data_IF_589815831301
#
_entry.id   IF_589815831301
#
_cell.length_a   1.000
_cell.length_b   1.000
_cell.length_c   1.000
_cell.angle_alpha   90.00
_cell.angle_beta   90.00
_cell.angle_gamma   90.00
#
_symmetry.space_group_name_H-M   'P 1'
#
loop_
_entity.id
_entity.type
_entity.pdbx_description
1 polymer ?
2 non-polymer ?
3 non-polymer ?
4 non-polymer ?
5 non-polymer ?
6 water ?
#
# COMPACT_ATOMS: atom_id res chain seq x y z
N UNK A 14 21.77 -23.66 -3.80
CA UNK A 14 20.76 -23.79 -2.76
C UNK A 14 19.35 -23.74 -3.35
N UNK A 15 18.40 -23.21 -2.57
CA UNK A 15 17.01 -23.10 -3.01
C UNK A 15 16.48 -21.70 -2.81
N UNK A 16 15.62 -21.25 -3.73
CA UNK A 16 15.02 -19.92 -3.68
C UNK A 16 14.05 -19.79 -2.50
N UNK A 17 13.90 -18.58 -1.99
CA UNK A 17 13.06 -18.34 -0.82
C UNK A 17 12.05 -17.22 -1.06
N UNK A 18 10.89 -17.56 -1.60
CA UNK A 18 9.84 -16.59 -1.82
C UNK A 18 8.98 -16.37 -0.58
N UNK A 19 9.21 -15.26 0.10
CA UNK A 19 8.53 -14.98 1.35
C UNK A 19 7.09 -14.49 1.15
N UNK A 20 6.21 -14.91 2.04
CA UNK A 20 4.84 -14.45 1.99
C UNK A 20 4.74 -13.00 2.45
N UNK A 21 3.97 -12.20 1.70
CA UNK A 21 3.64 -10.83 2.08
C UNK A 21 2.19 -10.77 2.51
N UNK A 22 1.96 -10.43 3.77
CA UNK A 22 0.62 -10.16 4.30
C UNK A 22 0.25 -8.70 4.09
N UNK A 23 -0.98 -8.49 3.63
CA UNK A 23 -1.57 -7.17 3.44
C UNK A 23 -2.81 -7.10 4.29
N UNK A 24 -3.01 -5.96 4.94
CA UNK A 24 -4.22 -5.80 5.72
C UNK A 24 -4.75 -4.39 5.58
N UNK A 25 -6.05 -4.23 5.72
CA UNK A 25 -6.63 -2.91 5.68
C UNK A 25 -7.93 -2.91 4.88
N UNK A 26 -8.07 -1.90 4.02
CA UNK A 26 -9.33 -1.69 3.33
C UNK A 26 -9.32 -2.16 1.89
N UNK A 27 -10.22 -3.09 1.60
CA UNK A 27 -10.56 -3.43 0.22
C UNK A 27 -11.80 -2.60 -0.11
N UNK A 28 -11.77 -1.90 -1.25
CA UNK A 28 -12.83 -0.92 -1.51
C UNK A 28 -13.26 -0.99 -2.97
N UNK A 29 -14.51 -0.60 -3.23
CA UNK A 29 -14.96 -0.41 -4.61
C UNK A 29 -14.79 1.06 -4.93
N UNK A 30 -13.99 1.32 -5.96
CA UNK A 30 -13.76 2.68 -6.47
C UNK A 30 -14.71 2.97 -7.61
N UNK A 31 -15.55 3.99 -7.46
CA UNK A 31 -16.46 4.38 -8.53
C UNK A 31 -15.78 5.45 -9.35
N UNK A 32 -15.38 5.10 -10.57
CA UNK A 32 -14.60 6.02 -11.39
C UNK A 32 -15.41 6.46 -12.60
N UNK A 33 -15.59 7.79 -12.76
CA UNK A 33 -16.35 8.33 -13.89
C UNK A 33 -15.86 7.75 -15.21
N UNK A 34 -16.78 7.25 -16.03
CA UNK A 34 -16.43 6.71 -17.34
C UNK A 34 -17.62 6.82 -18.27
N UNK A 35 -17.66 7.91 -19.03
CA UNK A 35 -18.77 8.22 -19.91
C UNK A 35 -19.77 9.08 -19.16
N UNK A 36 -19.32 9.58 -18.02
CA UNK A 36 -20.18 9.82 -16.86
C UNK A 36 -21.52 10.55 -17.04
N UNK A 37 -22.55 9.74 -17.19
CA UNK A 37 -23.54 9.64 -16.13
C UNK A 37 -23.37 8.19 -15.70
N UNK A 38 -22.17 7.67 -15.99
CA UNK A 38 -21.77 6.32 -15.59
C UNK A 38 -20.52 6.31 -14.71
N UNK A 39 -20.45 5.32 -13.83
CA UNK A 39 -19.22 4.99 -13.11
C UNK A 39 -18.73 3.62 -13.56
N UNK A 40 -17.42 3.48 -13.73
CA UNK A 40 -16.79 2.18 -13.76
C UNK A 40 -16.79 1.59 -12.37
N UNK A 41 -17.15 0.32 -12.23
CA UNK A 41 -17.06 -0.34 -10.93
C UNK A 41 -15.70 -1.04 -10.81
N UNK A 42 -14.75 -0.37 -10.15
CA UNK A 42 -13.37 -0.84 -10.11
C UNK A 42 -12.97 -1.38 -8.75
N UNK A 43 -12.35 -2.56 -8.73
CA UNK A 43 -11.81 -3.02 -7.46
C UNK A 43 -10.62 -2.16 -7.00
N UNK A 44 -10.53 -1.92 -5.70
CA UNK A 44 -9.50 -1.03 -5.18
C UNK A 44 -9.27 -1.17 -3.69
N UNK A 45 -8.72 -0.12 -3.08
CA UNK A 45 -8.33 -0.14 -1.68
C UNK A 45 -6.84 -0.43 -1.59
N UNK A 46 -6.07 0.48 -0.99
CA UNK A 46 -4.61 0.43 -1.15
C UNK A 46 -3.99 -0.93 -0.82
N UNK A 47 -4.32 -1.54 0.35
CA UNK A 47 -3.64 -2.82 0.57
C UNK A 47 -4.10 -3.92 -0.37
N UNK A 48 -5.34 -3.86 -0.84
CA UNK A 48 -5.80 -4.82 -1.84
C UNK A 48 -5.04 -4.61 -3.16
N UNK A 49 -4.80 -3.35 -3.52
CA UNK A 49 -4.02 -3.03 -4.73
C UNK A 49 -2.61 -3.62 -4.63
N UNK A 50 -1.96 -3.43 -3.48
CA UNK A 50 -0.61 -3.93 -3.31
C UNK A 50 -0.61 -5.45 -3.40
N UNK A 51 -1.61 -6.08 -2.81
CA UNK A 51 -1.70 -7.55 -2.82
C UNK A 51 -1.80 -8.06 -4.26
N UNK A 52 -2.65 -7.41 -5.06
CA UNK A 52 -2.81 -7.83 -6.44
C UNK A 52 -1.54 -7.53 -7.23
N UNK A 53 -0.89 -6.39 -6.96
CA UNK A 53 0.35 -6.05 -7.66
C UNK A 53 1.44 -7.11 -7.42
N UNK A 54 1.56 -7.58 -6.18
CA UNK A 54 2.54 -8.61 -5.86
C UNK A 54 2.19 -9.94 -6.54
N UNK A 55 0.92 -10.31 -6.50
CA UNK A 55 0.47 -11.56 -7.10
C UNK A 55 0.66 -11.55 -8.62
N UNK A 56 0.41 -10.41 -9.25
CA UNK A 56 0.54 -10.34 -10.71
C UNK A 56 1.98 -10.54 -11.15
N UNK A 57 2.93 -10.17 -10.28
CA UNK A 57 4.37 -10.35 -10.55
C UNK A 57 4.85 -11.74 -10.14
N UNK A 58 3.90 -12.61 -9.80
CA UNK A 58 4.15 -14.02 -9.41
C UNK A 58 4.67 -14.16 -7.99
N UNK A 59 4.34 -13.19 -7.15
CA UNK A 59 4.70 -13.25 -5.76
C UNK A 59 3.67 -13.96 -4.91
N UNK A 60 3.90 -13.98 -3.61
CA UNK A 60 3.08 -14.74 -2.67
C UNK A 60 2.43 -13.75 -1.72
N UNK A 61 1.20 -13.34 -2.02
CA UNK A 61 0.54 -12.36 -1.18
C UNK A 61 -0.72 -12.96 -0.57
N UNK A 62 -1.04 -12.48 0.63
CA UNK A 62 -2.20 -12.93 1.39
C UNK A 62 -2.80 -11.72 2.09
N UNK A 63 -4.13 -11.66 2.08
CA UNK A 63 -4.86 -10.52 2.66
C UNK A 63 -5.58 -10.95 3.93
N UNK A 64 -5.47 -10.17 5.01
CA UNK A 64 -6.36 -10.38 6.15
C UNK A 64 -7.03 -9.07 6.51
N UNK A 65 -8.30 -9.15 6.87
CA UNK A 65 -9.07 -7.96 7.17
C UNK A 65 -10.55 -8.24 7.07
N UNK A 66 -11.32 -7.17 6.98
CA UNK A 66 -12.76 -7.23 7.00
C UNK A 66 -13.39 -6.44 5.88
N UNK A 67 -14.27 -7.09 5.10
CA UNK A 67 -15.17 -6.34 4.23
C UNK A 67 -16.59 -6.54 4.71
N UNK A 68 -17.54 -5.90 4.04
CA UNK A 68 -18.93 -6.04 4.42
C UNK A 68 -19.51 -7.31 3.85
N UNK A 69 -20.52 -7.85 4.53
CA UNK A 69 -21.30 -8.96 4.02
C UNK A 69 -22.32 -8.47 2.99
N UNK A 70 -21.81 -7.95 1.87
CA UNK A 70 -22.63 -7.29 0.87
C UNK A 70 -22.06 -7.58 -0.53
N UNK A 71 -22.81 -7.22 -1.60
CA UNK A 71 -22.25 -7.51 -2.93
C UNK A 71 -20.86 -6.91 -3.18
N UNK A 72 -20.59 -5.68 -2.74
CA UNK A 72 -19.26 -5.09 -2.93
C UNK A 72 -18.18 -5.90 -2.19
N UNK A 73 -18.51 -6.40 -1.00
CA UNK A 73 -17.55 -7.20 -0.25
C UNK A 73 -17.28 -8.51 -0.98
N UNK A 74 -18.34 -9.12 -1.50
CA UNK A 74 -18.18 -10.37 -2.21
C UNK A 74 -17.45 -10.14 -3.53
N UNK A 75 -17.66 -8.96 -4.13
CA UNK A 75 -16.93 -8.58 -5.34
C UNK A 75 -15.42 -8.47 -5.08
N UNK A 76 -15.04 -7.88 -3.94
CA UNK A 76 -13.63 -7.76 -3.62
C UNK A 76 -13.03 -9.12 -3.26
N UNK A 77 -13.78 -9.97 -2.57
CA UNK A 77 -13.28 -11.32 -2.28
C UNK A 77 -13.06 -12.10 -3.58
N UNK A 78 -14.00 -11.99 -4.50
CA UNK A 78 -13.86 -12.66 -5.78
C UNK A 78 -12.68 -12.09 -6.56
N UNK A 79 -12.51 -10.77 -6.52
CA UNK A 79 -11.40 -10.15 -7.22
C UNK A 79 -10.04 -10.64 -6.68
N UNK A 80 -9.88 -10.59 -5.37
CA UNK A 80 -8.61 -11.00 -4.79
C UNK A 80 -8.34 -12.47 -5.09
N UNK A 81 -9.37 -13.29 -4.98
CA UNK A 81 -9.23 -14.71 -5.27
C UNK A 81 -8.84 -14.94 -6.75
N UNK A 82 -9.51 -14.25 -7.66
CA UNK A 82 -9.17 -14.37 -9.08
C UNK A 82 -7.73 -13.98 -9.34
N UNK A 83 -7.22 -13.03 -8.55
CA UNK A 83 -5.86 -12.56 -8.75
C UNK A 83 -4.81 -13.39 -8.01
N UNK A 84 -5.25 -14.51 -7.44
CA UNK A 84 -4.36 -15.48 -6.77
C UNK A 84 -3.80 -14.89 -5.48
N UNK A 85 -4.55 -13.98 -4.89
CA UNK A 85 -4.24 -13.51 -3.53
C UNK A 85 -4.92 -14.44 -2.55
N UNK A 86 -4.19 -14.93 -1.54
CA UNK A 86 -4.77 -15.78 -0.49
C UNK A 86 -5.73 -14.95 0.34
N UNK A 87 -7.00 -15.39 0.38
CA UNK A 87 -8.06 -14.68 1.12
C UNK A 87 -8.70 -15.50 2.23
N UNK A 88 -7.98 -16.52 2.71
CA UNK A 88 -8.48 -17.37 3.79
C UNK A 88 -8.83 -16.50 4.99
N UNK A 89 -8.11 -15.39 5.17
CA UNK A 89 -8.29 -14.55 6.33
C UNK A 89 -9.01 -13.24 6.04
N UNK A 90 -9.75 -13.22 4.94
CA UNK A 90 -10.65 -12.10 4.67
C UNK A 90 -11.99 -12.43 5.29
N UNK A 91 -12.44 -11.55 6.18
CA UNK A 91 -13.69 -11.76 6.92
C UNK A 91 -14.79 -10.87 6.42
N UNK A 92 -16.02 -11.34 6.61
CA UNK A 92 -17.21 -10.59 6.23
C UNK A 92 -17.96 -10.15 7.47
N UNK A 93 -17.95 -8.84 7.70
CA UNK A 93 -18.61 -8.28 8.86
C UNK A 93 -20.12 -8.40 8.70
N UNK A 94 -20.80 -8.82 9.77
CA UNK A 94 -22.25 -9.04 9.73
C UNK A 94 -23.05 -7.74 9.67
N UNK A 95 -22.44 -6.61 10.03
CA UNK A 95 -23.18 -5.36 10.20
C UNK A 95 -22.72 -4.22 9.28
N UNK A 96 -21.41 -4.04 9.16
CA UNK A 96 -20.90 -2.85 8.50
C UNK A 96 -20.61 -3.09 7.03
N UNK A 97 -20.73 -2.03 6.25
CA UNK A 97 -20.68 -2.13 4.79
C UNK A 97 -19.27 -1.95 4.26
N UNK A 98 -19.03 -2.53 3.09
CA UNK A 98 -17.75 -2.40 2.39
C UNK A 98 -17.53 -0.96 1.96
N UNK A 99 -16.30 -0.51 2.11
CA UNK A 99 -15.91 0.84 1.72
C UNK A 99 -16.24 1.11 0.26
N UNK A 100 -16.86 2.26 0.02
CA UNK A 100 -17.23 2.69 -1.32
C UNK A 100 -16.68 4.08 -1.56
N UNK A 101 -15.89 4.23 -2.61
CA UNK A 101 -15.17 5.48 -2.85
C UNK A 101 -15.49 6.06 -4.22
N UNK A 102 -15.81 7.35 -4.29
CA UNK A 102 -16.02 8.02 -5.56
C UNK A 102 -14.75 8.74 -5.96
N UNK A 103 -14.32 8.57 -7.21
CA UNK A 103 -13.07 9.15 -7.66
C UNK A 103 -13.31 10.40 -8.52
N UNK A 104 -12.49 11.43 -8.30
CA UNK A 104 -12.50 12.64 -9.11
C UNK A 104 -11.30 12.60 -10.05
N UNK A 105 -11.55 12.51 -11.35
CA UNK A 105 -10.46 12.30 -12.30
C UNK A 105 -9.65 13.58 -12.53
N UNK A 106 -10.15 14.70 -12.02
CA UNK A 106 -9.42 15.97 -12.11
C UNK A 106 -8.33 16.06 -11.05
N UNK A 107 -8.31 15.12 -10.12
CA UNK A 107 -7.34 15.13 -9.04
C UNK A 107 -6.52 13.85 -8.97
N UNK A 108 -5.44 13.89 -8.19
CA UNK A 108 -4.65 12.71 -7.89
C UNK A 108 -4.37 12.63 -6.40
N UNK A 109 -4.27 11.41 -5.90
CA UNK A 109 -3.95 11.21 -4.50
C UNK A 109 -5.15 11.47 -3.61
N UNK A 110 -4.88 11.86 -2.38
CA UNK A 110 -5.90 12.09 -1.37
C UNK A 110 -7.03 12.97 -1.88
N UNK A 111 -6.69 14.02 -2.62
CA UNK A 111 -7.68 14.98 -3.12
C UNK A 111 -8.68 14.37 -4.11
N UNK A 112 -8.39 13.19 -4.64
CA UNK A 112 -9.28 12.60 -5.64
C UNK A 112 -10.38 11.70 -5.05
N UNK A 113 -10.32 11.40 -3.76
CA UNK A 113 -11.22 10.39 -3.21
C UNK A 113 -12.28 10.95 -2.25
N UNK A 114 -13.52 10.52 -2.45
CA UNK A 114 -14.60 10.78 -1.48
C UNK A 114 -15.07 9.46 -0.87
N UNK A 115 -14.95 9.33 0.45
CA UNK A 115 -15.32 8.08 1.10
C UNK A 115 -16.79 8.13 1.53
N UNK A 116 -17.61 7.25 0.95
CA UNK A 116 -19.05 7.29 1.20
C UNK A 116 -19.46 6.45 2.40
N UNK A 117 -18.59 5.53 2.79
CA UNK A 117 -18.90 4.62 3.90
C UNK A 117 -17.91 4.84 5.03
N UNK A 118 -18.40 5.46 6.10
CA UNK A 118 -17.59 5.83 7.25
C UNK A 118 -18.40 5.60 8.54
N UNK A 119 -17.98 4.63 9.38
CA UNK A 119 -16.84 3.71 9.23
C UNK A 119 -17.22 2.45 8.46
N UNK A 120 -16.37 2.05 7.52
CA UNK A 120 -16.62 0.86 6.73
C UNK A 120 -16.13 -0.38 7.49
N UNK A 121 -16.44 -1.56 6.96
CA UNK A 121 -16.21 -2.82 7.67
C UNK A 121 -14.78 -3.01 8.15
N UNK A 122 -13.82 -2.57 7.35
CA UNK A 122 -12.40 -2.71 7.68
C UNK A 122 -12.03 -1.98 8.97
N UNK A 123 -12.80 -0.96 9.32
CA UNK A 123 -12.50 -0.21 10.54
C UNK A 123 -12.80 -1.04 11.78
N UNK A 124 -13.44 -2.19 11.60
CA UNK A 124 -13.83 -3.03 12.72
C UNK A 124 -12.99 -4.30 12.81
N UNK A 125 -11.83 -4.25 12.17
CA UNK A 125 -10.83 -5.30 12.32
C UNK A 125 -10.60 -5.64 13.79
N UNK A 126 -10.67 -6.94 14.09
CA UNK A 126 -10.56 -7.47 15.45
C UNK A 126 -9.24 -8.21 15.66
N UNK A 127 -8.87 -8.40 16.93
CA UNK A 127 -7.65 -9.16 17.20
C UNK A 127 -7.73 -10.55 16.59
N UNK A 128 -8.92 -11.14 16.61
CA UNK A 128 -9.11 -12.50 16.12
C UNK A 128 -8.97 -12.61 14.61
N UNK A 129 -9.00 -11.48 13.92
CA UNK A 129 -8.83 -11.48 12.47
C UNK A 129 -7.36 -11.65 12.07
N UNK A 130 -6.44 -11.42 13.01
CA UNK A 130 -5.02 -11.50 12.68
C UNK A 130 -4.55 -12.96 12.59
N UNK A 131 -3.90 -13.33 11.47
CA UNK A 131 -3.42 -14.70 11.33
C UNK A 131 -2.09 -14.91 12.02
N UNK A 132 -1.72 -16.17 12.26
CA UNK A 132 -0.38 -16.52 12.72
C UNK A 132 0.68 -16.09 11.73
N UNK A 133 1.71 -15.39 12.23
CA UNK A 133 2.80 -14.91 11.40
C UNK A 133 4.02 -15.80 11.61
N UNK A 134 4.94 -15.77 10.66
CA UNK A 134 6.17 -16.56 10.74
C UNK A 134 7.40 -15.72 10.43
N UNK A 135 8.55 -16.17 10.93
CA UNK A 135 9.80 -15.48 10.69
C UNK A 135 10.04 -15.24 9.19
N UNK A 136 10.48 -14.03 8.84
CA UNK A 136 10.85 -13.72 7.47
C UNK A 136 9.70 -13.24 6.61
N UNK A 137 8.48 -13.34 7.12
CA UNK A 137 7.32 -12.84 6.38
C UNK A 137 7.26 -11.31 6.42
N UNK A 138 6.48 -10.73 5.52
CA UNK A 138 6.27 -9.29 5.48
C UNK A 138 4.85 -8.93 5.85
N UNK A 139 4.68 -7.75 6.44
CA UNK A 139 3.36 -7.18 6.69
C UNK A 139 3.33 -5.76 6.16
N UNK A 140 2.37 -5.45 5.30
CA UNK A 140 2.24 -4.08 4.77
C UNK A 140 0.93 -3.46 5.21
N UNK A 141 0.99 -2.20 5.66
CA UNK A 141 -0.19 -1.52 6.18
C UNK A 141 -0.19 -0.06 5.72
N UNK A 142 -1.37 0.52 5.57
CA UNK A 142 -1.55 1.94 5.27
C UNK A 142 -2.32 2.61 6.40
N UNK A 143 -2.40 3.95 6.39
CA UNK A 143 -2.94 4.65 7.55
C UNK A 143 -4.45 4.53 7.73
N UNK A 144 -5.21 4.19 6.70
CA UNK A 144 -6.65 4.05 6.91
C UNK A 144 -6.92 2.97 7.99
N UNK A 145 -6.05 1.97 8.06
CA UNK A 145 -6.20 0.90 9.05
C UNK A 145 -6.00 1.43 10.47
N UNK A 146 -5.37 2.59 10.57
CA UNK A 146 -5.14 3.24 11.87
C UNK A 146 -6.17 4.35 12.17
N UNK A 147 -7.11 4.58 11.25
CA UNK A 147 -7.98 5.74 11.36
C UNK A 147 -8.91 5.72 12.57
N UNK A 148 -9.52 4.56 12.82
CA UNK A 148 -10.47 4.43 13.93
C UNK A 148 -10.32 3.12 14.68
N UNK A 149 -10.89 3.07 15.88
CA UNK A 149 -10.96 1.83 16.63
C UNK A 149 -12.16 1.03 16.16
N UNK A 150 -12.07 -0.31 16.23
CA UNK A 150 -10.97 -1.11 16.79
C UNK A 150 -9.84 -1.41 15.81
N UNK A 151 -9.97 -1.03 14.54
CA UNK A 151 -8.93 -1.39 13.58
C UNK A 151 -7.57 -0.82 14.00
N UNK A 152 -7.55 0.39 14.57
CA UNK A 152 -6.26 1.00 14.92
C UNK A 152 -5.50 0.13 15.90
N UNK A 153 -6.15 -0.23 17.00
CA UNK A 153 -5.45 -1.02 18.02
C UNK A 153 -5.18 -2.45 17.52
N UNK A 154 -6.08 -2.98 16.71
CA UNK A 154 -5.87 -4.32 16.16
C UNK A 154 -4.65 -4.32 15.23
N UNK A 155 -4.54 -3.29 14.42
CA UNK A 155 -3.44 -3.20 13.45
C UNK A 155 -2.11 -2.97 14.16
N UNK A 156 -2.07 -2.15 15.22
CA UNK A 156 -0.83 -2.00 15.96
C UNK A 156 -0.42 -3.30 16.63
N UNK A 157 -1.40 -4.07 17.09
CA UNK A 157 -1.11 -5.37 17.67
C UNK A 157 -0.50 -6.30 16.61
N UNK A 158 -1.07 -6.32 15.40
CA UNK A 158 -0.52 -7.13 14.33
C UNK A 158 0.93 -6.76 14.03
N UNK A 159 1.20 -5.46 14.04
CA UNK A 159 2.54 -4.97 13.74
C UNK A 159 3.51 -5.48 14.79
N UNK A 160 3.16 -5.35 16.06
CA UNK A 160 4.03 -5.81 17.14
C UNK A 160 4.26 -7.32 17.05
N UNK A 161 3.22 -8.06 16.68
CA UNK A 161 3.35 -9.50 16.54
C UNK A 161 4.28 -9.90 15.39
N UNK A 162 4.21 -9.19 14.26
CA UNK A 162 5.09 -9.48 13.15
C UNK A 162 6.55 -9.18 13.54
N UNK A 163 6.76 -8.07 14.23
CA UNK A 163 8.12 -7.75 14.67
C UNK A 163 8.64 -8.83 15.61
N UNK A 164 7.78 -9.28 16.53
CA UNK A 164 8.17 -10.25 17.55
C UNK A 164 8.60 -11.59 16.94
N UNK A 165 7.93 -12.01 15.87
CA UNK A 165 8.22 -13.32 15.29
C UNK A 165 9.42 -13.27 14.34
N UNK A 166 9.90 -12.05 14.05
CA UNK A 166 11.06 -11.92 13.20
C UNK A 166 10.70 -11.70 11.74
N UNK A 167 9.51 -11.15 11.51
CA UNK A 167 9.10 -10.72 10.18
C UNK A 167 9.48 -9.27 9.95
N UNK A 168 9.01 -8.71 8.84
CA UNK A 168 9.32 -7.34 8.45
C UNK A 168 8.05 -6.54 8.23
N UNK A 169 8.12 -5.25 8.51
CA UNK A 169 6.95 -4.37 8.42
C UNK A 169 7.14 -3.25 7.40
N UNK A 170 6.18 -3.14 6.48
CA UNK A 170 6.15 -2.09 5.49
C UNK A 170 4.96 -1.17 5.79
N UNK A 171 5.19 0.14 5.73
CA UNK A 171 4.15 1.12 6.02
C UNK A 171 4.14 2.20 4.95
N UNK A 172 2.96 2.45 4.42
CA UNK A 172 2.73 3.51 3.45
C UNK A 172 1.59 4.33 4.02
N UNK A 173 1.90 5.52 4.57
CA UNK A 173 0.83 6.32 5.18
C UNK A 173 -0.42 6.44 4.29
N UNK A 174 -0.24 6.80 3.03
CA UNK A 174 -1.38 6.84 2.11
C UNK A 174 -2.53 7.63 2.73
N UNK A 175 -2.25 8.86 3.10
CA UNK A 175 -3.17 9.63 3.94
C UNK A 175 -4.53 9.91 3.30
N UNK A 176 -5.58 9.64 4.07
CA UNK A 176 -6.94 9.99 3.67
C UNK A 176 -7.65 10.55 4.91
N UNK A 177 -7.48 11.84 5.15
CA UNK A 177 -7.90 12.44 6.41
C UNK A 177 -9.39 12.28 6.71
N UNK A 178 -10.23 12.29 5.68
CA UNK A 178 -11.67 12.30 5.94
C UNK A 178 -12.17 11.00 6.58
N UNK A 179 -11.32 9.96 6.52
CA UNK A 179 -11.69 8.67 7.08
C UNK A 179 -11.58 8.68 8.61
N UNK A 180 -10.79 9.62 9.14
CA UNK A 180 -10.58 9.73 10.58
C UNK A 180 -11.73 10.46 11.26
N UNK A 181 -12.38 9.81 12.22
CA UNK A 181 -13.40 10.50 13.01
C UNK A 181 -12.78 11.56 13.90
N UNK A 182 -11.51 11.35 14.27
CA UNK A 182 -10.75 12.38 14.99
C UNK A 182 -9.47 12.75 14.21
N UNK A 183 -9.61 13.63 13.22
CA UNK A 183 -8.46 13.90 12.33
C UNK A 183 -7.28 14.54 13.07
N UNK A 184 -7.49 15.16 14.22
CA UNK A 184 -6.39 15.70 15.01
C UNK A 184 -5.45 14.59 15.50
N UNK A 185 -5.90 13.33 15.44
CA UNK A 185 -5.08 12.20 15.88
C UNK A 185 -4.22 11.59 14.77
N UNK A 186 -4.46 12.01 13.53
CA UNK A 186 -3.78 11.40 12.40
C UNK A 186 -2.26 11.51 12.48
N UNK A 187 -1.72 12.72 12.67
CA UNK A 187 -0.26 12.90 12.61
C UNK A 187 0.48 12.02 13.62
N UNK A 188 0.06 12.06 14.88
CA UNK A 188 0.74 11.28 15.91
C UNK A 188 0.57 9.77 15.70
N UNK A 189 -0.64 9.36 15.33
CA UNK A 189 -0.92 7.95 15.13
C UNK A 189 -0.10 7.40 13.97
N UNK A 190 -0.04 8.17 12.89
CA UNK A 190 0.73 7.73 11.73
C UNK A 190 2.22 7.69 12.06
N UNK A 191 2.72 8.69 12.77
CA UNK A 191 4.15 8.69 13.07
C UNK A 191 4.52 7.58 14.04
N UNK A 192 3.59 7.16 14.88
CA UNK A 192 3.85 5.98 15.73
C UNK A 192 4.09 4.73 14.87
N UNK A 193 3.32 4.58 13.79
CA UNK A 193 3.52 3.44 12.91
C UNK A 193 4.81 3.58 12.11
N UNK A 194 5.13 4.82 11.71
CA UNK A 194 6.39 5.06 11.02
C UNK A 194 7.55 4.54 11.87
N UNK A 195 7.41 4.70 13.18
CA UNK A 195 8.43 4.28 14.12
C UNK A 195 8.52 2.78 14.31
N UNK A 196 7.59 2.03 13.74
CA UNK A 196 7.60 0.57 13.87
C UNK A 196 8.08 -0.13 12.61
N UNK A 197 8.22 0.61 11.52
CA UNK A 197 8.40 -0.02 10.21
C UNK A 197 9.86 -0.26 9.81
N UNK A 198 10.07 -1.31 9.01
CA UNK A 198 11.36 -1.57 8.38
C UNK A 198 11.47 -0.78 7.10
N UNK A 199 10.33 -0.60 6.43
CA UNK A 199 10.26 0.08 5.15
C UNK A 199 9.13 1.08 5.22
N UNK A 200 9.40 2.34 4.88
CA UNK A 200 8.34 3.33 4.83
C UNK A 200 8.38 4.00 3.48
N UNK A 201 7.22 4.12 2.86
CA UNK A 201 7.10 4.86 1.61
C UNK A 201 6.25 6.11 1.81
N UNK A 202 6.78 7.26 1.41
CA UNK A 202 6.06 8.54 1.41
C UNK A 202 5.92 9.10 0.00
N UNK A 203 4.87 9.87 -0.26
CA UNK A 203 4.95 10.87 -1.33
C UNK A 203 5.67 12.09 -0.77
N UNK A 204 6.17 12.98 -1.63
CA UNK A 204 6.86 14.19 -1.16
C UNK A 204 6.01 15.00 -0.20
N UNK A 205 4.73 15.14 -0.55
CA UNK A 205 3.82 15.98 0.23
C UNK A 205 3.54 15.36 1.59
N UNK A 206 3.40 14.04 1.61
CA UNK A 206 3.10 13.31 2.84
C UNK A 206 4.26 13.41 3.82
N UNK A 207 5.49 13.25 3.34
CA UNK A 207 6.65 13.34 4.21
C UNK A 207 6.72 14.71 4.87
N UNK A 208 6.53 15.75 4.07
CA UNK A 208 6.65 17.11 4.60
C UNK A 208 5.51 17.41 5.57
N UNK A 209 4.30 17.00 5.22
CA UNK A 209 3.15 17.21 6.11
C UNK A 209 3.32 16.52 7.47
N UNK A 210 3.69 15.25 7.45
CA UNK A 210 3.80 14.48 8.68
C UNK A 210 4.91 14.97 9.61
N UNK A 211 6.00 15.48 9.03
CA UNK A 211 7.13 15.94 9.83
C UNK A 211 7.09 17.45 10.05
N UNK A 212 6.14 18.11 9.41
CA UNK A 212 6.03 19.55 9.51
C UNK A 212 7.27 20.26 8.98
N UNK A 213 7.73 19.86 7.81
CA UNK A 213 8.91 20.45 7.21
C UNK A 213 8.58 21.01 5.82
N UNK A 214 9.48 21.79 5.24
CA UNK A 214 9.23 22.39 3.94
C UNK A 214 10.04 21.77 2.81
N UNK A 215 10.92 20.83 3.12
CA UNK A 215 11.67 20.13 2.07
C UNK A 215 11.81 18.64 2.37
N UNK A 216 12.06 17.85 1.33
CA UNK A 216 12.30 16.42 1.50
C UNK A 216 13.51 16.19 2.40
N UNK A 217 14.56 16.96 2.15
CA UNK A 217 15.80 16.88 2.91
C UNK A 217 15.55 17.13 4.40
N UNK A 218 14.77 18.15 4.72
CA UNK A 218 14.41 18.43 6.10
C UNK A 218 13.57 17.30 6.69
N UNK A 219 12.66 16.79 5.88
CA UNK A 219 11.79 15.70 6.31
C UNK A 219 12.58 14.46 6.66
N UNK A 220 13.59 14.16 5.87
CA UNK A 220 14.42 12.99 6.13
C UNK A 220 15.26 13.14 7.40
N UNK A 221 15.81 14.34 7.59
CA UNK A 221 16.57 14.63 8.80
C UNK A 221 15.67 14.49 10.04
N UNK A 222 14.40 14.86 9.90
CA UNK A 222 13.47 14.83 11.02
C UNK A 222 13.10 13.41 11.47
N UNK A 223 13.23 12.43 10.57
CA UNK A 223 12.91 11.05 10.96
C UNK A 223 14.19 10.20 11.09
N UNK A 224 15.35 10.83 11.02
CA UNK A 224 16.61 10.11 11.14
C UNK A 224 16.70 9.37 12.47
N UNK A 225 16.15 10.01 13.49
CA UNK A 225 16.14 9.43 14.83
C UNK A 225 15.40 8.09 14.89
N UNK A 226 14.52 7.86 13.92
CA UNK A 226 13.71 6.64 13.93
C UNK A 226 14.54 5.42 13.52
N UNK A 227 15.73 5.66 12.98
CA UNK A 227 16.61 4.57 12.49
C UNK A 227 15.86 3.60 11.56
N UNK A 228 15.14 4.14 10.58
CA UNK A 228 14.42 3.29 9.64
C UNK A 228 15.37 2.71 8.60
N UNK A 229 15.34 1.38 8.42
CA UNK A 229 16.23 0.73 7.45
C UNK A 229 16.10 1.26 6.02
N UNK A 230 14.87 1.48 5.58
CA UNK A 230 14.61 1.92 4.21
C UNK A 230 13.45 2.89 4.15
N UNK A 231 13.73 4.10 3.68
CA UNK A 231 12.67 5.05 3.41
C UNK A 231 12.70 5.39 1.92
N UNK A 232 11.54 5.31 1.27
CA UNK A 232 11.44 5.67 -0.14
C UNK A 232 10.45 6.82 -0.31
N UNK A 233 10.88 7.86 -1.02
CA UNK A 233 10.04 9.03 -1.23
C UNK A 233 9.76 9.16 -2.72
N UNK A 234 8.51 8.98 -3.12
CA UNK A 234 8.20 9.03 -4.55
C UNK A 234 8.16 10.48 -5.01
N UNK A 235 8.61 10.70 -6.26
CA UNK A 235 8.80 12.05 -6.78
C UNK A 235 8.02 12.25 -8.08
N UNK A 236 6.91 11.53 -8.20
CA UNK A 236 6.12 11.57 -9.42
C UNK A 236 6.91 11.03 -10.61
N UNK A 237 7.06 11.86 -11.64
CA UNK A 237 7.73 11.42 -12.86
C UNK A 237 9.24 11.30 -12.65
N UNK A 238 9.77 12.00 -11.66
CA UNK A 238 11.21 12.01 -11.40
C UNK A 238 11.70 10.74 -10.69
N UNK A 239 10.80 9.80 -10.46
CA UNK A 239 11.16 8.52 -9.87
C UNK A 239 11.00 8.50 -8.36
N UNK A 240 12.08 8.20 -7.64
CA UNK A 240 12.01 8.03 -6.19
C UNK A 240 13.35 8.29 -5.53
N UNK A 241 13.31 8.90 -4.34
CA UNK A 241 14.49 9.05 -3.50
C UNK A 241 14.57 7.84 -2.58
N UNK A 242 15.74 7.22 -2.54
CA UNK A 242 15.96 6.02 -1.73
C UNK A 242 16.89 6.38 -0.58
N UNK A 243 16.34 6.33 0.64
CA UNK A 243 17.08 6.70 1.83
C UNK A 243 17.37 5.48 2.71
N UNK A 244 18.65 5.18 2.88
CA UNK A 244 19.07 4.09 3.75
C UNK A 244 20.00 4.76 4.77
N UNK A 245 20.52 4.02 5.76
CA UNK A 245 21.29 4.78 6.76
C UNK A 245 22.48 5.56 6.17
N UNK A 246 22.48 6.88 6.39
CA UNK A 246 23.53 7.79 5.94
C UNK A 246 23.73 7.82 4.43
N UNK A 247 22.67 7.52 3.69
CA UNK A 247 22.78 7.47 2.25
C UNK A 247 21.46 7.81 1.57
N UNK A 248 21.52 8.62 0.51
CA UNK A 248 20.34 8.93 -0.27
C UNK A 248 20.69 8.93 -1.75
N UNK A 249 19.83 8.34 -2.56
CA UNK A 249 20.03 8.55 -3.98
C UNK A 249 18.74 8.47 -4.74
N UNK A 250 18.74 9.14 -5.89
CA UNK A 250 17.58 9.19 -6.74
C UNK A 250 17.63 8.04 -7.73
N UNK A 251 16.49 7.36 -7.87
CA UNK A 251 16.32 6.30 -8.85
C UNK A 251 15.19 6.72 -9.77
N UNK A 252 15.50 6.96 -11.04
CA UNK A 252 14.51 7.49 -11.99
C UNK A 252 14.33 6.52 -13.14
N UNK A 253 13.09 6.35 -13.57
CA UNK A 253 12.77 5.45 -14.67
C UNK A 253 12.12 6.20 -15.81
N UNK A 254 11.43 5.46 -16.68
CA UNK A 254 10.74 6.07 -17.81
C UNK A 254 9.51 6.84 -17.38
N UNK A 255 9.39 8.08 -17.84
CA UNK A 255 8.21 8.89 -17.56
C UNK A 255 7.10 8.57 -18.55
N UNK A 256 5.87 8.46 -18.06
CA UNK A 256 4.74 8.23 -18.93
C UNK A 256 3.68 9.31 -18.71
N UNK A 257 2.85 9.55 -19.72
CA UNK A 257 1.73 10.45 -19.55
C UNK A 257 0.57 9.68 -18.92
N UNK A 258 0.18 10.06 -17.71
CA UNK A 258 -0.85 9.29 -16.99
C UNK A 258 -2.26 9.45 -17.57
N UNK A 259 -2.95 8.33 -17.66
CA UNK A 259 -4.34 8.33 -18.10
C UNK A 259 -5.25 8.32 -16.86
N UNK A 260 -4.89 7.49 -15.89
CA UNK A 260 -5.57 7.47 -14.59
C UNK A 260 -4.58 7.22 -13.46
N UNK A 261 -4.27 8.24 -12.68
CA UNK A 261 -3.24 8.09 -11.63
C UNK A 261 -3.67 7.20 -10.47
N UNK A 262 -4.94 6.85 -10.40
CA UNK A 262 -5.45 6.00 -9.32
C UNK A 262 -4.62 4.73 -9.18
N UNK A 263 -4.08 4.50 -7.99
CA UNK A 263 -3.32 3.29 -7.73
C UNK A 263 -1.83 3.30 -8.06
N UNK A 264 -1.31 4.38 -8.64
CA UNK A 264 0.11 4.44 -9.01
C UNK A 264 1.05 4.14 -7.82
N UNK A 265 0.78 4.76 -6.68
CA UNK A 265 1.61 4.59 -5.50
C UNK A 265 1.57 3.17 -4.95
N UNK A 266 0.41 2.53 -5.04
CA UNK A 266 0.28 1.15 -4.54
C UNK A 266 0.99 0.19 -5.47
N UNK A 267 0.93 0.49 -6.77
CA UNK A 267 1.65 -0.31 -7.75
C UNK A 267 3.14 -0.25 -7.49
N UNK A 268 3.60 0.95 -7.17
CA UNK A 268 4.98 1.20 -6.79
C UNK A 268 5.35 0.32 -5.61
N UNK A 269 4.55 0.35 -4.55
CA UNK A 269 4.82 -0.47 -3.36
C UNK A 269 4.79 -1.96 -3.68
N UNK A 270 3.86 -2.35 -4.56
CA UNK A 270 3.78 -3.75 -4.96
C UNK A 270 5.05 -4.27 -5.64
N UNK A 271 5.59 -3.49 -6.57
CA UNK A 271 6.83 -3.89 -7.23
C UNK A 271 7.99 -3.93 -6.24
N UNK A 272 8.03 -2.92 -5.37
CA UNK A 272 9.07 -2.86 -4.35
C UNK A 272 9.03 -4.10 -3.44
N UNK A 273 7.87 -4.35 -2.84
CA UNK A 273 7.75 -5.45 -1.90
C UNK A 273 7.89 -6.81 -2.59
N UNK A 274 7.41 -6.94 -3.83
CA UNK A 274 7.63 -8.20 -4.53
C UNK A 274 9.14 -8.51 -4.59
N UNK A 275 9.95 -7.55 -5.04
CA UNK A 275 11.37 -7.83 -5.18
C UNK A 275 12.06 -8.00 -3.81
N UNK A 276 11.64 -7.26 -2.80
CA UNK A 276 12.21 -7.49 -1.47
C UNK A 276 11.84 -8.89 -0.98
N UNK A 277 10.62 -9.33 -1.26
CA UNK A 277 10.14 -10.62 -0.75
C UNK A 277 10.88 -11.82 -1.34
N UNK A 278 11.38 -11.70 -2.57
CA UNK A 278 12.07 -12.82 -3.20
C UNK A 278 13.58 -12.76 -3.06
N UNK A 279 14.08 -11.72 -2.39
CA UNK A 279 15.53 -11.52 -2.25
C UNK A 279 16.14 -12.40 -1.19
N UNK A 280 17.38 -12.83 -1.45
CA UNK A 280 18.18 -13.52 -0.44
C UNK A 280 18.37 -12.63 0.78
N UNK A 281 18.73 -11.37 0.55
CA UNK A 281 18.83 -10.40 1.62
C UNK A 281 18.32 -9.06 1.16
N UNK A 282 17.11 -8.71 1.59
CA UNK A 282 16.47 -7.50 1.09
C UNK A 282 17.19 -6.24 1.52
N UNK A 283 18.02 -6.33 2.55
CA UNK A 283 18.80 -5.19 3.04
C UNK A 283 19.96 -4.81 2.11
N UNK A 284 20.34 -5.74 1.23
CA UNK A 284 21.43 -5.50 0.30
C UNK A 284 21.13 -4.29 -0.58
N UNK A 285 22.09 -3.38 -0.70
CA UNK A 285 21.82 -2.09 -1.36
C UNK A 285 21.48 -2.29 -2.83
N UNK A 286 22.22 -3.14 -3.54
CA UNK A 286 21.87 -3.44 -4.93
C UNK A 286 20.47 -4.04 -5.06
N UNK A 287 20.10 -4.90 -4.10
CA UNK A 287 18.75 -5.48 -4.09
C UNK A 287 17.68 -4.40 -3.99
N UNK A 288 17.91 -3.46 -3.08
CA UNK A 288 16.97 -2.37 -2.84
C UNK A 288 16.83 -1.49 -4.08
N UNK A 289 17.97 -1.08 -4.65
CA UNK A 289 17.95 -0.23 -5.83
C UNK A 289 17.24 -0.90 -7.01
N UNK A 290 17.45 -2.21 -7.16
CA UNK A 290 16.75 -2.97 -8.19
C UNK A 290 15.26 -3.03 -7.90
N UNK A 291 14.91 -3.21 -6.64
CA UNK A 291 13.50 -3.27 -6.26
C UNK A 291 12.80 -1.93 -6.56
N UNK A 292 13.50 -0.83 -6.33
CA UNK A 292 12.92 0.49 -6.65
C UNK A 292 12.79 0.69 -8.18
N UNK A 293 13.72 0.15 -8.95
CA UNK A 293 13.58 0.20 -10.41
C UNK A 293 12.30 -0.53 -10.85
N UNK A 294 12.02 -1.69 -10.26
CA UNK A 294 10.75 -2.37 -10.52
C UNK A 294 9.56 -1.52 -10.08
N UNK A 295 9.67 -0.97 -8.87
CA UNK A 295 8.62 -0.12 -8.30
C UNK A 295 8.25 1.04 -9.24
N UNK A 296 9.27 1.69 -9.80
CA UNK A 296 9.04 2.82 -10.68
C UNK A 296 8.29 2.37 -11.93
N UNK A 297 8.69 1.22 -12.44
CA UNK A 297 8.09 0.69 -13.65
C UNK A 297 6.63 0.35 -13.42
N UNK A 298 6.34 -0.25 -12.28
CA UNK A 298 4.98 -0.63 -11.91
C UNK A 298 4.11 0.61 -11.74
N UNK A 299 4.64 1.61 -11.06
CA UNK A 299 3.94 2.86 -10.85
C UNK A 299 3.54 3.53 -12.15
N UNK A 300 4.47 3.58 -13.11
CA UNK A 300 4.18 4.16 -14.42
C UNK A 300 3.11 3.35 -15.16
N UNK A 301 3.27 2.03 -15.21
CA UNK A 301 2.36 1.19 -15.98
C UNK A 301 0.95 1.24 -15.40
N UNK A 302 0.85 1.34 -14.07
CA UNK A 302 -0.46 1.33 -13.42
C UNK A 302 -1.36 2.51 -13.84
N UNK A 303 -0.76 3.59 -14.33
CA UNK A 303 -1.50 4.77 -14.76
C UNK A 303 -2.11 4.63 -16.16
N UNK A 304 -1.77 3.56 -16.87
CA UNK A 304 -2.15 3.47 -18.27
C UNK A 304 -3.61 3.08 -18.50
N UNK A 305 -4.29 2.56 -17.47
CA UNK A 305 -5.70 2.22 -17.58
C UNK A 305 -6.47 2.72 -16.36
N UNK A 306 -7.77 2.91 -16.52
CA UNK A 306 -8.63 3.30 -15.40
C UNK A 306 -8.80 2.15 -14.41
N UNK A 307 -8.76 2.49 -13.13
CA UNK A 307 -8.83 1.50 -12.07
C UNK A 307 -7.46 1.32 -11.45
N UNK A 308 -7.42 1.18 -10.13
CA UNK A 308 -6.14 0.95 -9.45
C UNK A 308 -5.47 -0.36 -9.87
N UNK A 309 -6.26 -1.41 -10.13
CA UNK A 309 -5.69 -2.73 -10.37
C UNK A 309 -5.51 -3.08 -11.85
N UNK A 310 -6.19 -2.34 -12.70
CA UNK A 310 -6.37 -2.76 -14.08
C UNK A 310 -5.05 -2.97 -14.81
N UNK A 311 -4.13 -2.05 -14.60
CA UNK A 311 -2.88 -2.09 -15.36
C UNK A 311 -1.68 -2.54 -14.55
N UNK A 312 -1.93 -3.15 -13.39
CA UNK A 312 -0.83 -3.73 -12.62
C UNK A 312 -0.15 -4.81 -13.46
N UNK A 313 1.16 -4.65 -13.73
CA UNK A 313 1.78 -5.49 -14.74
C UNK A 313 2.22 -6.88 -14.26
N UNK A 314 2.26 -7.85 -15.17
CA UNK A 314 2.98 -9.09 -14.92
C UNK A 314 4.44 -8.90 -15.33
N UNK A 315 5.28 -9.91 -15.12
CA UNK A 315 6.71 -9.73 -15.38
C UNK A 315 7.00 -9.49 -16.87
N UNK A 316 6.27 -10.16 -17.76
CA UNK A 316 6.50 -9.97 -19.19
C UNK A 316 6.31 -8.51 -19.61
N UNK A 317 5.24 -7.89 -19.11
CA UNK A 317 4.95 -6.50 -19.44
C UNK A 317 5.97 -5.56 -18.78
N UNK A 318 6.34 -5.86 -17.55
CA UNK A 318 7.25 -4.98 -16.81
C UNK A 318 8.65 -5.03 -17.42
N UNK A 319 9.12 -6.24 -17.72
CA UNK A 319 10.45 -6.37 -18.31
C UNK A 319 10.49 -5.68 -19.68
N UNK A 320 9.41 -5.81 -20.44
CA UNK A 320 9.35 -5.17 -21.75
C UNK A 320 9.40 -3.64 -21.60
N UNK A 321 8.75 -3.13 -20.57
CA UNK A 321 8.72 -1.69 -20.31
C UNK A 321 10.07 -1.20 -19.79
N UNK A 322 10.73 -2.00 -18.97
CA UNK A 322 12.02 -1.61 -18.40
C UNK A 322 13.13 -1.65 -19.45
N UNK A 323 12.87 -2.40 -20.51
CA UNK A 323 13.67 -2.59 -21.74
C UNK A 323 14.37 -3.94 -21.74
X LIG B 1 1.91 8.74 -4.79
X LIG B 1 1.80 10.22 -4.40
X LIG B 1 0.67 8.05 -4.38
X LIG B 1 3.11 8.09 -4.07
X LIG B 1 3.35 9.35 -7.22
X LIG B 1 2.78 10.55 -8.03
X LIG B 1 4.42 9.87 -6.29
X LIG B 1 2.15 8.60 -6.37
X LIG B 1 3.99 8.31 -8.21
X LIG B 1 4.01 6.95 -7.85
X LIG B 1 4.99 6.29 -8.53
X LIG B 1 4.45 5.85 -9.90
X LIG B 1 6.21 7.22 -8.86
X LIG B 1 7.30 7.02 -7.89
X LIG B 1 6.59 6.87 -10.02
X LIG B 1 7.55 5.76 -9.91
X LIG B 1 5.24 6.39 -10.81
X LIG B 1 4.61 7.48 -11.44
X LIG B 1 3.63 8.35 -11.11
X LIG B 1 3.47 9.21 -12.15
X LIG B 1 4.37 8.87 -13.13
X LIG B 1 4.63 9.41 -14.37
X LIG B 1 4.18 10.41 -15.13
X LIG B 1 5.60 8.86 -15.16
X LIG B 1 6.31 7.78 -14.70
X LIG B 1 6.06 7.24 -13.49
X LIG B 1 5.08 7.79 -12.69
X LIG C 1 -8.28 3.99 -0.15
X LIG C 1 -7.98 4.48 -1.60
X LIG C 1 -8.70 3.65 -2.66
X LIG C 1 -7.87 3.62 -3.72
X LIG C 1 -6.40 3.59 -3.04
X LIG C 1 -5.33 4.20 -3.90
X LIG C 1 -7.61 2.78 0.16
X LIG C 1 -8.27 5.74 -1.70
X LIG C 1 -9.96 4.36 -2.98
X LIG C 1 -8.02 2.44 -4.55
X LIG C 1 -6.46 4.27 -1.92
X LIG C 1 -4.15 4.26 -3.13
X LIG D 1 -0.54 6.88 -2.21
X LIG E 1 -4.95 3.44 -12.86
#
# INVERSE_FOLDING_TARGET
MKALVRLSSNHIFRSDSMSRVWLTGDAVVDLIPDGQQHYLKCPGGAPANVAVAIARLSGRSAFFGRVGNDPFGRFMQQTLTDEQVDCQHLHFDPVHRTSTVVVDLDECGERSFTFMVKPSADQFLQLSDIPSFQKGEWLHVCSIALANQPSRSSTFAAIAQMKEVGGYVSFDPNLREEVWSEPQELQATVMRAVGLADVVKFSEEELQFLTGTQSIEEGLQAIADFQIPLVVVTLGAKGALVATPNSQQIVSGKAVKPIDCTGAGDAFVGGLLYRLSVAQDWHNQATILDAVKWANGCGALATTQKGAMTALPNQAALYAFLE
ADP PB O1B O2B O3B PA O1A O2A O3A O5' C5' C4' O4' C3' O3' C2' O2' C1' N9 C8 N7 C5 C6 N6 N1 C2 N3 C4
FRU C1 C2 C3 C4 C5 C6 O1 O2 O3 O4 O5 O6
CA CA
K K
#
